data_IF_898252714730
#
_entry.id   IF_898252714730
#
_cell.length_a   1.000
_cell.length_b   1.000
_cell.length_c   1.000
_cell.angle_alpha   90.00
_cell.angle_beta   90.00
_cell.angle_gamma   90.00
#
_symmetry.space_group_name_H-M   'P 1'
#
loop_
_entity.id
_entity.type
_entity.pdbx_description
1 polymer ?
#
# COMPACT_ATOMS: atom_id res chain seq x y z
N UNK A 1 -72.21 18.94 -35.09
CA UNK A 1 -72.00 18.46 -33.56
C UNK A 1 -70.36 18.06 -33.63
N UNK A 2 -69.28 18.89 -33.40
CA UNK A 2 -68.21 18.21 -33.39
C UNK A 2 -67.52 17.74 -32.08
N UNK A 3 -67.19 16.12 -31.88
CA UNK A 3 -66.27 15.84 -30.23
C UNK A 3 -65.21 16.11 -30.68
N UNK A 4 -64.76 17.00 -29.41
CA UNK A 4 -63.03 16.96 -29.12
C UNK A 4 -62.58 15.41 -29.13
N UNK A 5 -61.47 15.74 -29.79
CA UNK A 5 -60.60 14.14 -29.69
C UNK A 5 -59.19 14.95 -28.16
N UNK A 6 -59.85 14.10 -27.62
CA UNK A 6 -58.67 14.51 -26.18
C UNK A 6 -57.41 13.38 -26.67
N UNK A 7 -56.33 14.59 -26.92
CA UNK A 7 -55.30 14.09 -27.52
C UNK A 7 -54.18 13.88 -25.72
N UNK A 8 -54.43 12.20 -25.17
CA UNK A 8 -53.48 12.04 -24.04
C UNK A 8 -52.13 11.50 -24.88
N UNK A 9 -51.21 13.14 -24.10
CA UNK A 9 -49.56 12.80 -24.13
C UNK A 9 -49.38 11.74 -23.34
N UNK A 10 -48.33 10.59 -23.51
CA UNK A 10 -48.17 9.86 -22.55
C UNK A 10 -46.82 10.18 -22.17
N UNK A 11 -46.05 11.20 -21.03
CA UNK A 11 -45.08 11.46 -20.25
C UNK A 11 -44.10 10.38 -20.11
N UNK A 12 -43.42 9.54 -21.24
CA UNK A 12 -42.61 8.84 -20.51
C UNK A 12 -41.00 9.18 -19.77
N UNK A 13 -41.52 8.83 -18.34
CA UNK A 13 -40.77 9.22 -17.70
C UNK A 13 -39.46 8.03 -17.88
N UNK A 14 -38.44 8.08 -18.20
CA UNK A 14 -37.16 7.54 -18.55
C UNK A 14 -36.60 7.54 -16.89
N UNK A 15 -37.20 6.18 -16.08
CA UNK A 15 -36.29 6.23 -15.17
C UNK A 15 -35.01 5.25 -15.22
N UNK A 16 -34.00 6.48 -15.47
CA UNK A 16 -32.33 6.02 -15.13
C UNK A 16 -32.24 4.86 -13.90
N UNK A 17 -32.51 3.42 -14.35
CA UNK A 17 -31.41 2.74 -13.47
C UNK A 17 -29.98 3.51 -13.68
N UNK A 18 -30.19 4.00 -12.35
CA UNK A 18 -28.33 4.56 -11.38
C UNK A 18 -27.62 2.98 -11.06
N UNK A 19 -26.71 2.94 -11.65
CA UNK A 19 -26.20 1.62 -11.39
C UNK A 19 -25.54 2.14 -9.97
N UNK A 20 -25.35 1.25 -9.15
CA UNK A 20 -25.03 1.29 -7.60
C UNK A 20 -23.70 1.63 -7.63
N UNK A 21 -22.98 2.62 -7.34
CA UNK A 21 -21.79 3.33 -7.59
C UNK A 21 -21.11 2.77 -6.61
N UNK A 22 -20.13 1.45 -7.13
CA UNK A 22 -19.58 0.85 -6.21
C UNK A 22 -18.65 1.58 -4.51
N UNK A 23 -18.33 1.15 -3.93
CA UNK A 23 -17.87 1.80 -2.60
C UNK A 23 -16.27 1.56 -3.06
N UNK A 24 -15.85 2.66 -2.83
CA UNK A 24 -14.56 3.34 -2.35
C UNK A 24 -13.58 2.67 -2.09
N UNK A 25 -12.93 1.54 -2.46
CA UNK A 25 -12.60 0.68 -1.42
C UNK A 25 -11.27 0.89 -0.51
N UNK A 26 -10.47 2.19 -1.42
CA UNK A 26 -9.78 3.03 -0.87
C UNK A 26 -8.63 2.12 0.30
N UNK A 27 -7.73 1.14 -0.39
CA UNK A 27 -6.63 0.13 0.51
C UNK A 27 -5.57 1.54 1.24
N UNK A 28 -5.28 1.26 2.80
CA UNK A 28 -4.96 2.25 3.91
C UNK A 28 -3.27 2.76 2.84
N UNK A 29 -3.30 3.83 2.68
CA UNK A 29 -1.93 4.51 1.73
C UNK A 29 -1.92 4.88 0.61
N UNK A 30 -2.83 3.90 -0.45
CA UNK A 30 -2.76 3.59 -1.52
C UNK A 30 -3.96 4.82 -2.55
N UNK A 31 -3.54 5.18 -3.64
CA UNK A 31 -4.09 5.89 -4.70
C UNK A 31 -4.60 4.85 -5.98
N UNK A 32 -5.69 5.22 -6.29
CA UNK A 32 -6.64 4.20 -7.08
C UNK A 32 -6.16 4.81 -8.73
N UNK A 33 -5.27 3.59 -9.57
CA UNK A 33 -4.83 4.17 -10.98
C UNK A 33 -5.69 4.11 -11.70
N UNK A 34 -6.68 2.55 -11.84
CA UNK A 34 -7.84 1.97 -12.30
C UNK A 34 -8.88 1.70 -11.51
N UNK A 35 -9.44 0.65 -12.08
CA UNK A 35 -10.93 -0.04 -11.16
C UNK A 35 -10.22 -1.12 -10.47
N UNK A 36 -9.21 -1.43 -10.83
CA UNK A 36 -8.78 -3.03 -9.88
C UNK A 36 -7.69 -2.51 -9.46
N UNK A 37 -6.37 -1.33 -9.77
CA UNK A 37 -5.09 -1.27 -9.35
C UNK A 37 -5.09 -0.07 -8.12
N UNK A 38 -4.93 -0.15 -6.87
CA UNK A 38 -4.47 0.99 -6.25
C UNK A 38 -2.45 0.71 -5.69
N UNK A 39 -2.29 2.39 -5.62
CA UNK A 39 -0.51 1.82 -5.77
C UNK A 39 -0.64 2.67 -4.45
N UNK A 40 1.05 2.19 -3.58
CA UNK A 40 0.80 3.28 -2.61
C UNK A 40 1.38 4.44 -2.85
N UNK A 41 0.99 5.73 -2.66
CA UNK A 41 1.13 6.86 -2.68
C UNK A 41 2.49 7.62 -2.28
N UNK A 42 3.38 6.66 -1.58
CA UNK A 42 4.75 6.99 -1.34
C UNK A 42 5.55 4.93 -1.18
N UNK A 43 6.71 5.31 -1.42
CA UNK A 43 7.69 4.60 -0.78
C UNK A 43 7.55 4.14 0.50
N UNK A 44 7.03 2.69 0.70
CA UNK A 44 7.18 2.04 2.52
C UNK A 44 8.23 3.21 3.16
N UNK A 45 7.47 3.76 4.15
CA UNK A 45 8.23 4.48 5.15
C UNK A 45 9.09 3.69 6.31
N UNK A 46 10.13 3.88 6.69
CA UNK A 46 10.65 2.98 8.14
C UNK A 46 9.86 2.92 9.07
N UNK A 47 8.93 3.38 9.78
CA UNK A 47 8.06 3.32 10.30
C UNK A 47 6.99 1.95 9.84
N UNK A 48 6.74 2.22 8.67
CA UNK A 48 5.79 1.24 7.80
C UNK A 48 6.14 -0.38 8.15
N UNK A 49 7.55 0.19 7.81
CA UNK A 49 8.41 -1.26 7.54
C UNK A 49 8.97 -1.92 8.90
N UNK A 50 9.23 -1.25 10.15
CA UNK A 50 8.87 -1.54 11.14
C UNK A 50 7.97 -2.12 12.36
N UNK A 51 6.70 -1.81 12.40
CA UNK A 51 5.79 -2.13 12.45
C UNK A 51 5.51 -3.62 12.03
N UNK A 52 5.85 -3.22 10.42
CA UNK A 52 6.04 -5.25 9.95
C UNK A 52 6.98 -5.96 10.26
N UNK A 53 8.36 -5.63 11.11
CA UNK A 53 9.35 -6.30 11.50
C UNK A 53 8.36 -6.67 12.63
N UNK A 54 8.27 -6.02 13.73
CA UNK A 54 7.63 -5.92 15.18
C UNK A 54 6.22 -7.24 14.58
N UNK A 55 5.35 -6.96 13.71
CA UNK A 55 4.30 -8.26 13.72
C UNK A 55 5.58 -9.85 13.11
N UNK A 56 6.42 -9.63 12.77
CA UNK A 56 7.26 -10.82 12.17
C UNK A 56 8.01 -11.62 13.92
N UNK A 57 8.53 -10.54 14.06
CA UNK A 57 9.43 -10.80 15.89
C UNK A 57 8.01 -11.46 16.65
N UNK A 58 7.01 -11.39 16.43
CA UNK A 58 5.80 -11.56 17.31
C UNK A 58 5.59 -12.41 17.05
N UNK A 59 5.58 -12.83 15.71
CA UNK A 59 4.59 -14.36 14.96
C UNK A 59 5.68 -15.69 15.26
N UNK A 60 7.19 -14.97 15.01
CA UNK A 60 7.65 -15.65 15.29
C UNK A 60 7.83 -16.03 17.11
N UNK A 61 8.11 -15.45 18.22
CA UNK A 61 7.68 -15.82 19.73
C UNK A 61 6.82 -16.75 19.71
N UNK A 62 5.96 -16.93 19.11
CA UNK A 62 4.28 -17.70 19.01
C UNK A 62 4.37 -18.52 17.93
N UNK A 63 5.69 -18.81 17.49
CA UNK A 63 5.81 -20.02 16.60
C UNK A 63 5.32 -20.43 15.00
N UNK A 64 4.92 -18.72 14.74
CA UNK A 64 4.01 -18.61 13.23
C UNK A 64 4.67 -18.37 12.36
N UNK A 65 5.40 -18.56 11.22
CA UNK A 65 5.45 -17.46 10.19
C UNK A 65 4.85 -16.82 9.42
N UNK A 66 3.60 -17.12 9.27
CA UNK A 66 2.42 -15.73 8.74
C UNK A 66 1.53 -15.43 9.50
N UNK A 67 0.80 -14.52 9.34
CA UNK A 67 -0.06 -14.23 10.40
C UNK A 67 -1.30 -14.93 10.33
N UNK A 68 -1.71 -15.03 8.80
CA UNK A 68 -3.01 -15.97 8.37
C UNK A 68 -3.16 -17.25 9.60
N UNK A 69 -1.59 -18.38 9.75
CA UNK A 69 -1.84 -19.53 10.45
C UNK A 69 -1.88 -18.65 11.94
N UNK A 70 -1.15 -17.94 12.29
CA UNK A 70 -1.66 -17.50 13.69
C UNK A 70 -2.88 -17.11 13.76
N UNK A 71 -3.84 -16.25 13.06
CA UNK A 71 -5.01 -15.76 12.70
C UNK A 71 -6.33 -17.35 12.86
N UNK A 72 -5.90 -17.89 12.35
CA UNK A 72 -7.00 -19.52 12.46
C UNK A 72 -6.82 -19.37 14.21
N UNK A 73 -5.71 -19.43 15.18
CA UNK A 73 -5.49 -19.53 16.55
C UNK A 73 -6.52 -18.76 17.54
N UNK A 74 -6.61 -17.88 16.81
CA UNK A 74 -7.92 -16.68 17.61
C UNK A 74 -8.73 -16.66 18.10
N UNK A 75 -8.86 -17.58 18.66
CA UNK A 75 -10.41 -17.64 19.74
C UNK A 75 -11.16 -16.49 20.18
N UNK A 76 -12.04 -16.40 18.98
CA UNK A 76 -13.21 -15.08 18.75
C UNK A 76 -13.38 -13.70 19.57
N UNK A 77 -12.43 -13.49 20.58
CA UNK A 77 -12.57 -12.47 21.86
C UNK A 77 -10.97 -11.28 21.20
N UNK A 78 -12.23 -10.10 21.12
CA UNK A 78 -11.73 -8.86 20.95
C UNK A 78 -10.75 -7.87 21.75
N UNK A 79 -9.55 -8.47 22.37
CA UNK A 79 -8.50 -8.03 22.43
C UNK A 79 -7.30 -7.95 21.43
N UNK A 80 -7.41 -7.98 20.33
CA UNK A 80 -6.21 -8.40 19.32
C UNK A 80 -5.42 -7.55 18.98
N UNK A 81 -6.36 -6.32 18.11
CA UNK A 81 -5.49 -5.31 17.47
C UNK A 81 -4.12 -4.74 18.20
N UNK A 82 -4.27 -4.65 19.48
CA UNK A 82 -3.65 -3.96 20.50
C UNK A 82 -2.04 -4.98 20.66
N UNK A 83 -2.06 -5.83 20.28
CA UNK A 83 -1.06 -6.66 20.83
C UNK A 83 -0.26 -6.78 19.45
N UNK A 84 -0.68 -6.37 18.27
CA UNK A 84 -0.04 -7.05 17.11
C UNK A 84 0.09 -5.71 16.23
N UNK A 85 -0.59 -4.45 16.68
CA UNK A 85 -0.26 -3.34 16.82
C UNK A 85 0.98 -2.26 17.74
N UNK A 86 2.16 -3.25 18.36
CA UNK A 86 2.41 -1.95 19.50
C UNK A 86 2.78 -1.17 19.06
N UNK A 87 1.99 0.47 19.76
CA UNK A 87 2.33 1.80 19.38
C UNK A 87 3.89 2.63 19.08
N UNK A 88 5.16 1.52 19.59
CA UNK A 88 6.19 1.94 19.81
C UNK A 88 7.40 1.71 18.59
N UNK A 89 8.02 1.96 18.21
CA UNK A 89 9.57 2.08 17.76
C UNK A 89 9.97 1.26 19.07
N UNK A 90 9.87 0.00 18.93
CA UNK A 90 10.61 -0.81 19.77
C UNK A 90 12.25 -0.93 18.84
N UNK A 91 12.97 -0.13 19.99
CA UNK A 91 14.73 -0.33 19.10
C UNK A 91 14.90 -2.00 18.27
N UNK A 92 14.97 -2.87 17.66
CA UNK A 92 14.85 -3.70 17.16
C UNK A 92 16.97 -4.04 17.20
N UNK A 93 17.16 -4.29 17.85
CA UNK A 93 18.72 -3.97 18.18
C UNK A 93 18.62 -5.57 18.04
N UNK A 94 19.23 -5.94 17.06
CA UNK A 94 19.26 -7.36 16.74
C UNK A 94 19.00 -8.13 15.10
N UNK A 95 18.67 -7.03 14.53
CA UNK A 95 17.89 -7.69 13.24
C UNK A 95 19.12 -7.90 11.74
N UNK A 96 19.45 -6.75 12.06
CA UNK A 96 20.33 -5.92 10.36
C UNK A 96 21.53 -6.41 10.96
N UNK A 97 22.62 -7.21 10.99
CA UNK A 97 23.69 -7.69 10.46
C UNK A 97 24.03 -6.61 9.82
N UNK A 98 25.21 -5.33 10.12
CA UNK A 98 26.44 -4.21 9.35
C UNK A 98 25.43 -3.54 8.72
N UNK A 99 26.00 -2.48 9.40
CA UNK A 99 26.19 -0.95 9.07
C UNK A 99 25.73 -0.18 8.12
N UNK A 100 24.43 -0.63 7.37
CA UNK A 100 23.48 0.80 7.49
C UNK A 100 22.99 1.05 8.71
N UNK A 101 23.29 2.13 9.33
CA UNK A 101 23.29 2.86 10.70
C UNK A 101 22.05 2.33 10.94
N UNK A 102 22.06 1.40 12.42
CA UNK A 102 20.82 1.38 13.00
C UNK A 102 19.71 2.56 13.49
N UNK A 103 20.55 3.53 13.62
CA UNK A 103 20.27 5.07 13.39
C UNK A 103 18.96 5.54 12.36
N UNK A 104 19.12 5.37 11.23
CA UNK A 104 18.69 5.19 10.16
C UNK A 104 16.85 5.13 10.26
N UNK A 105 16.96 3.55 10.71
CA UNK A 105 15.71 2.79 10.61
C UNK A 105 14.79 3.25 11.93
N UNK A 106 15.80 2.80 12.97
CA UNK A 106 15.36 3.19 14.23
C UNK A 106 14.92 4.75 15.01
N UNK A 107 15.63 5.66 14.62
CA UNK A 107 15.55 7.06 14.49
C UNK A 107 14.26 7.86 14.23
N UNK A 108 13.50 8.13 15.15
CA UNK A 108 12.41 8.55 15.02
C UNK A 108 12.28 10.00 14.12
N UNK A 109 13.26 10.56 14.23
CA UNK A 109 13.55 11.53 12.97
C UNK A 109 13.25 11.27 11.47
N UNK A 110 13.80 10.47 11.17
CA UNK A 110 14.02 9.44 9.50
C UNK A 110 12.41 8.54 9.52
N UNK A 111 11.59 8.31 10.71
CA UNK A 111 9.87 7.10 10.51
C UNK A 111 9.44 7.59 9.62
N UNK A 112 9.47 8.94 8.59
CA UNK A 112 8.60 8.92 7.09
C UNK A 112 9.33 8.91 6.18
N UNK A 113 10.98 8.87 6.22
CA UNK A 113 11.41 8.37 4.91
C UNK A 113 11.26 6.98 4.80
N UNK A 114 11.63 6.81 2.77
CA UNK A 114 11.70 5.88 2.67
C UNK A 114 12.75 4.55 3.03
N UNK A 115 12.07 3.55 3.25
CA UNK A 115 12.95 2.25 4.05
C UNK A 115 14.13 2.22 2.42
N UNK A 116 15.58 1.82 3.55
CA UNK A 116 16.52 1.38 2.42
C UNK A 116 17.12 0.57 2.67
N UNK A 117 17.95 -0.30 1.86
CA UNK A 117 18.86 -1.49 2.83
C UNK A 117 18.01 -2.54 2.53
N UNK A 118 16.83 -2.67 2.53
CA UNK A 118 16.37 -4.28 2.44
C UNK A 118 16.06 -4.92 0.92
N UNK A 119 16.04 -5.82 1.27
CA UNK A 119 16.56 -7.09 -0.09
C UNK A 119 15.01 -7.26 -0.57
N UNK A 120 14.74 -7.49 -1.89
CA UNK A 120 13.65 -7.71 -2.65
C UNK A 120 12.94 -8.64 -2.18
N UNK A 121 13.37 -9.36 -1.80
CA UNK A 121 12.28 -10.98 -1.14
C UNK A 121 11.78 -10.03 0.27
N UNK A 122 12.34 -9.29 0.99
CA UNK A 122 11.80 -8.72 2.37
C UNK A 122 10.52 -7.74 1.93
N UNK A 123 11.10 -6.78 0.47
CA UNK A 123 9.96 -6.26 0.10
C UNK A 123 8.79 -6.92 -0.55
N UNK A 124 9.00 -8.06 -0.84
CA UNK A 124 7.77 -8.78 -1.31
C UNK A 124 7.13 -9.83 -0.25
N UNK A 125 7.97 -10.11 0.47
CA UNK A 125 7.62 -10.50 1.91
C UNK A 125 6.53 -9.08 2.58
N UNK A 126 6.72 -7.54 3.07
CA UNK A 126 6.14 -6.88 3.31
C UNK A 126 4.91 -6.78 2.51
N UNK A 127 4.82 -6.53 1.32
CA UNK A 127 3.66 -6.37 0.34
C UNK A 127 2.62 -7.57 0.80
N UNK A 128 3.53 -9.05 0.58
CA UNK A 128 1.91 -10.00 0.98
C UNK A 128 1.22 -9.87 2.66
N UNK A 129 2.70 -9.82 3.49
CA UNK A 129 2.40 -10.02 5.24
C UNK A 129 0.80 -8.19 5.14
N UNK A 130 1.30 -7.34 4.59
CA UNK A 130 0.24 -6.05 4.41
C UNK A 130 -1.17 -7.08 3.50
N UNK A 131 -0.69 -7.77 2.74
CA UNK A 131 -2.46 -8.46 2.20
C UNK A 131 -3.17 -9.09 3.30
N UNK A 132 -2.09 -9.73 4.22
CA UNK A 132 -3.09 -10.50 4.88
C UNK A 132 -3.26 -9.80 6.11
N UNK A 133 -3.01 -8.17 6.55
CA UNK A 133 -3.44 -7.31 7.66
C UNK A 133 -4.59 -6.57 7.53
N UNK A 134 -4.19 -6.32 6.02
CA UNK A 134 -5.91 -5.32 5.41
C UNK A 134 -6.82 -5.87 5.54
N UNK A 135 -6.53 -7.16 4.32
CA UNK A 135 -7.47 -8.01 5.09
C UNK A 135 -8.76 -8.66 6.37
N UNK A 136 -7.73 -9.22 7.33
CA UNK A 136 -7.98 -8.85 8.78
C UNK A 136 -8.66 -7.57 9.12
N UNK A 137 -8.10 -6.62 9.07
CA UNK A 137 -8.46 -5.34 9.42
C UNK A 137 -9.99 -5.72 8.66
N UNK A 138 -10.33 -5.39 7.36
CA UNK A 138 -11.73 -5.30 6.80
C UNK A 138 -12.51 -5.88 7.38
N UNK A 139 -11.79 -7.46 7.42
CA UNK A 139 -13.12 -8.71 7.66
C UNK A 139 -13.69 -8.25 9.46
N UNK A 140 -12.73 -7.63 10.21
CA UNK A 140 -12.96 -7.68 11.84
C UNK A 140 -13.39 -6.24 12.27
N UNK A 141 -12.60 -5.41 11.63
CA UNK A 141 -12.84 -3.64 12.63
C UNK A 141 -14.40 -3.37 11.82
N UNK A 142 -15.28 -2.50 12.78
CA UNK A 142 -16.33 -2.13 12.51
C UNK A 142 -16.32 -0.82 11.84
N UNK A 143 -15.60 -0.39 11.85
CA UNK A 143 -15.51 0.79 10.73
C UNK A 143 -14.89 0.51 9.48
N UNK A 144 -14.70 -0.74 8.91
CA UNK A 144 -14.45 -1.36 7.46
C UNK A 144 -15.71 -2.32 7.02
N UNK A 145 -16.95 -2.17 7.88
CA UNK A 145 -18.03 -3.23 7.51
C UNK A 145 -18.12 -3.15 5.82
N UNK A 146 -18.45 -2.00 4.92
CA UNK A 146 -18.50 -1.76 3.97
C UNK A 146 -16.86 -2.21 2.80
N UNK A 147 -16.03 -2.69 3.44
CA UNK A 147 -14.94 -3.57 2.66
C UNK A 147 -14.91 -4.90 2.81
N UNK A 148 -15.72 -5.20 3.89
CA UNK A 148 -15.92 -6.61 4.26
C UNK A 148 -15.73 -7.94 2.90
N UNK A 149 -16.80 -7.57 2.07
CA UNK A 149 -16.91 -8.42 0.83
C UNK A 149 -15.28 -8.08 0.08
N UNK A 150 -14.79 -7.44 0.37
CA UNK A 150 -13.46 -6.91 -0.73
C UNK A 150 -11.82 -7.70 0.21
N UNK A 151 -12.45 -8.11 1.23
CA UNK A 151 -11.62 -8.47 2.27
C UNK A 151 -10.96 -10.03 1.75
N UNK A 152 -11.44 -10.74 1.05
CA UNK A 152 -10.38 -12.08 0.62
C UNK A 152 -10.45 -11.83 -0.81
N UNK A 153 -10.20 -10.48 -1.52
CA UNK A 153 -9.84 -10.02 -2.80
C UNK A 153 -9.41 -9.19 -3.28
N UNK A 154 -8.34 -8.64 -2.34
CA UNK A 154 -7.30 -7.67 -2.27
C UNK A 154 -5.63 -8.38 -2.19
N UNK A 155 -5.28 -8.27 -3.36
CA UNK A 155 -3.64 -8.62 -2.56
C UNK A 155 -2.68 -7.68 -3.32
N UNK A 156 -2.05 -7.27 -2.57
CA UNK A 156 -0.50 -6.70 -2.52
C UNK A 156 0.55 -7.41 -2.79
N UNK A 157 1.24 -6.63 -4.03
CA UNK A 157 2.85 -7.10 -4.41
C UNK A 157 3.50 -6.01 -4.57
N UNK A 158 4.46 -6.02 -4.98
CA UNK A 158 5.49 -5.46 -5.27
C UNK A 158 4.69 -4.72 -7.31
N UNK A 159 4.74 -3.06 -7.49
CA UNK A 159 4.48 -3.24 -8.65
C UNK A 159 5.52 -3.88 -10.01
N UNK A 160 5.02 -3.67 -11.17
CA UNK A 160 5.29 -3.91 -12.39
C UNK A 160 6.08 -2.43 -12.80
N UNK A 161 7.20 -2.47 -13.48
CA UNK A 161 7.77 -1.35 -13.77
C UNK A 161 7.08 -0.19 -14.65
N UNK A 162 6.01 -1.31 -15.65
CA UNK A 162 5.10 -0.81 -16.35
C UNK A 162 4.32 0.00 -15.66
N UNK A 163 3.62 -0.53 -14.36
CA UNK A 163 2.54 0.12 -13.75
C UNK A 163 3.37 1.97 -12.86
N UNK A 164 4.58 1.66 -12.12
CA UNK A 164 5.30 2.78 -11.91
C UNK A 164 5.12 3.53 -13.49
N UNK A 165 5.75 3.52 -14.20
CA UNK A 165 5.68 4.24 -15.15
C UNK A 165 4.14 5.18 -15.34
N UNK A 166 3.30 4.22 -15.59
CA UNK A 166 1.89 4.29 -15.96
C UNK A 166 1.24 5.38 -14.55
N UNK A 167 1.68 4.83 -13.22
CA UNK A 167 1.66 6.19 -12.11
C UNK A 167 1.66 7.27 -12.54
N UNK A 168 2.88 7.66 -12.94
CA UNK A 168 3.98 8.61 -12.81
C UNK A 168 3.04 9.52 -13.96
N UNK A 169 2.70 8.78 -15.11
CA UNK A 169 1.95 9.47 -16.07
C UNK A 169 0.15 10.14 -15.84
N UNK A 170 -0.28 9.36 -15.29
CA UNK A 170 -1.62 9.39 -14.41
C UNK A 170 -1.79 10.26 -13.73
N UNK A 171 -1.00 10.69 -12.49
CA UNK A 171 -1.05 11.50 -11.32
C UNK A 171 -0.21 12.68 -12.02
N UNK A 172 0.82 12.42 -13.13
CA UNK A 172 1.01 13.94 -13.40
C UNK A 172 0.24 15.02 -14.28
N UNK A 173 -0.94 14.06 -14.93
CA UNK A 173 -2.03 14.67 -15.69
C UNK A 173 -2.58 15.20 -14.49
N UNK A 174 -2.76 14.34 -13.43
CA UNK A 174 -3.66 15.23 -12.86
C UNK A 174 -3.05 16.21 -12.08
N UNK A 175 -2.23 16.80 -12.16
CA UNK A 175 -1.71 17.94 -10.93
C UNK A 175 -0.89 17.07 -9.93
N UNK A 176 -1.32 15.64 -9.91
CA UNK A 176 -1.21 15.02 -8.01
C UNK A 176 0.43 14.77 -8.17
N UNK A 177 1.19 14.54 -9.23
CA UNK A 177 2.41 14.24 -8.92
C UNK A 177 3.99 14.64 -8.19
N UNK A 178 4.11 14.74 -7.21
CA UNK A 178 4.75 15.51 -6.63
C UNK A 178 6.49 14.51 -6.91
N UNK A 179 7.45 15.19 -7.44
CA UNK A 179 8.63 14.52 -7.34
C UNK A 179 9.88 15.13 -6.60
N UNK A 180 10.26 14.56 -5.61
CA UNK A 180 10.76 14.86 -4.81
C UNK A 180 12.66 14.83 -5.13
N UNK A 181 12.68 15.49 -6.01
CA UNK A 181 14.19 16.00 -6.71
C UNK A 181 15.33 16.11 -5.61
N UNK A 182 16.80 15.86 -5.77
CA UNK A 182 17.81 16.67 -5.57
C UNK A 182 18.67 16.59 -3.55
N UNK A 183 18.07 16.00 -2.65
CA UNK A 183 18.12 15.85 -1.65
C UNK A 183 19.05 14.36 -0.66
N UNK A 184 20.17 14.05 -0.19
CA UNK A 184 20.96 12.96 0.62
C UNK A 184 19.03 12.26 1.02
N UNK A 185 18.61 11.02 0.60
CA UNK A 185 17.54 10.34 0.94
C UNK A 185 17.52 10.69 2.62
N UNK A 186 18.54 10.63 3.64
CA UNK A 186 18.53 11.05 5.13
C UNK A 186 17.29 12.70 4.88
N UNK A 187 16.92 13.15 4.16
CA UNK A 187 15.84 14.44 4.35
C UNK A 187 14.87 14.16 3.52
N UNK A 188 14.45 13.34 3.03
CA UNK A 188 13.07 13.09 2.57
C UNK A 188 11.99 13.36 3.44
N UNK A 189 11.11 13.80 3.48
CA UNK A 189 9.54 14.18 4.15
C UNK A 189 8.33 13.54 3.26
N UNK A 190 7.60 12.72 4.21
CA UNK A 190 6.46 12.56 3.74
C UNK A 190 5.21 13.68 2.90
N UNK A 191 4.69 13.46 1.37
CA UNK A 191 4.31 14.28 1.61
C UNK A 191 2.79 14.67 2.52
N UNK A 192 2.66 15.59 3.04
CA UNK A 192 1.60 16.79 4.15
C UNK A 192 -0.01 15.83 3.01
N UNK A 193 -0.08 16.11 1.88
CA UNK A 193 -0.99 15.97 0.72
C UNK A 193 -1.36 14.79 0.91
N UNK A 194 -2.56 13.90 1.57
CA UNK A 194 -2.99 12.40 0.81
C UNK A 194 -2.89 12.37 -0.36
N UNK A 195 -3.55 13.04 -1.40
CA UNK A 195 -3.86 13.09 -2.87
C UNK A 195 -2.78 13.12 -3.55
N UNK A 196 -1.93 13.05 -2.74
CA UNK A 196 -0.28 13.39 -3.95
C UNK A 196 -0.17 12.09 -4.12
N UNK A 197 0.70 11.26 -5.04
CA UNK A 197 1.79 10.88 -5.81
C UNK A 197 2.96 11.00 -5.78
N UNK A 198 3.51 10.41 -4.52
CA UNK A 198 5.23 10.83 -4.62
C UNK A 198 6.49 9.63 -5.38
N UNK A 199 7.29 10.54 -6.00
CA UNK A 199 8.09 9.72 -6.78
C UNK A 199 9.71 10.62 -5.71
N UNK A 200 10.38 9.71 -4.89
CA UNK A 200 11.74 10.33 -4.78
C UNK A 200 12.76 9.70 -5.37
N UNK A 201 14.27 10.79 -5.17
CA UNK A 201 15.30 10.48 -6.24
C UNK A 201 15.89 9.06 -5.56
N UNK A 202 15.42 7.44 -5.37
CA UNK A 202 15.94 6.65 -5.73
C UNK A 202 15.30 5.71 -6.52
N UNK A 203 15.66 4.56 -6.66
CA UNK A 203 15.45 3.03 -7.10
C UNK A 203 14.61 2.80 -6.31
N UNK A 204 13.40 2.10 -6.76
CA UNK A 204 12.46 0.52 -6.26
C UNK A 204 12.24 0.16 -6.86
N UNK A 205 12.19 -1.45 -6.18
CA UNK A 205 12.16 -2.50 -5.97
C UNK A 205 11.06 -2.80 -7.62
N UNK A 206 10.86 -3.68 -8.23
CA UNK A 206 9.85 -3.89 -8.88
C UNK A 206 9.10 -5.74 -9.35
N UNK A 207 8.67 -6.48 -9.40
CA UNK A 207 8.31 -7.62 -9.70
C UNK A 207 9.42 -8.14 -10.59
N UNK A 208 9.86 -7.45 -11.57
CA UNK A 208 10.59 -8.06 -12.35
C UNK A 208 12.28 -7.43 -11.78
N UNK A 209 13.08 -8.36 -12.98
CA UNK A 209 14.48 -8.33 -12.37
C UNK A 209 14.97 -6.93 -11.95
N UNK A 210 14.00 -5.61 -12.52
CA UNK A 210 14.84 -4.36 -12.90
C UNK A 210 14.33 -3.48 -11.72
N UNK A 211 14.39 -2.62 -11.57
CA UNK A 211 14.44 -1.33 -10.68
C UNK A 211 13.94 -0.33 -11.66
N UNK A 212 12.81 0.33 -10.75
CA UNK A 212 12.21 1.55 -11.44
C UNK A 212 12.68 2.73 -10.47
N UNK A 213 13.39 3.76 -11.61
CA UNK A 213 13.60 5.11 -11.19
C UNK A 213 15.29 5.31 -11.08
N UNK A 214 15.54 6.40 -10.86
CA UNK A 214 17.01 6.79 -10.81
C UNK A 214 17.34 7.37 -9.35
N UNK A 215 18.60 6.61 -9.19
CA UNK A 215 19.09 7.10 -7.65
C UNK A 215 19.64 8.51 -7.70
N UNK A 216 19.95 9.25 -6.23
CA UNK A 216 20.95 10.35 -6.25
C UNK A 216 22.60 10.09 -6.74
N UNK A 217 22.84 11.36 -7.45
CA UNK A 217 24.00 11.25 -8.47
C UNK A 217 24.21 10.07 -9.02
N UNK A 218 22.76 9.39 -9.77
CA UNK A 218 22.97 8.62 -10.94
C UNK A 218 23.87 7.09 -10.61
N UNK A 219 23.34 6.54 -9.10
CA UNK A 219 24.01 5.45 -8.94
C UNK A 219 23.08 4.24 -9.35
N UNK A 220 23.44 3.39 -10.22
CA UNK A 220 22.97 2.15 -10.29
C UNK A 220 23.05 0.81 -9.69
N UNK A 221 22.74 1.02 -9.25
CA UNK A 221 22.81 -0.81 -7.95
C UNK A 221 23.61 -1.87 -8.92
N UNK A 222 24.38 -2.32 -8.77
CA UNK A 222 24.95 -3.25 -9.34
C UNK A 222 25.13 -4.63 -8.84
N UNK A 223 24.86 -4.26 -7.73
CA UNK A 223 24.57 -5.58 -6.73
C UNK A 223 23.33 -5.46 -5.77
N UNK A 224 23.04 -6.87 -5.20
CA UNK A 224 21.32 -6.76 -4.55
C UNK A 224 22.12 -7.48 -2.93
N UNK A 225 21.30 -6.83 -2.31
CA UNK A 225 20.84 -5.19 -1.83
C UNK A 225 21.50 -4.60 -1.83
N UNK A 226 21.09 -3.67 -1.89
CA UNK A 226 21.83 -2.15 -1.95
C UNK A 226 21.19 -0.76 -0.95
N UNK A 227 22.68 -0.18 -0.61
CA UNK A 227 21.79 0.91 0.04
C UNK A 227 20.68 2.10 -0.10
N UNK A 228 20.17 2.11 -1.06
CA UNK A 228 19.61 3.24 -2.45
C UNK A 228 18.46 3.04 -2.52
N UNK A 229 18.13 1.57 -2.82
CA UNK A 229 16.89 1.30 -3.56
C UNK A 229 15.33 0.77 -2.04
N UNK A 230 14.26 1.72 -2.59
CA UNK A 230 13.53 1.68 -1.72
C UNK A 230 12.58 0.61 -2.17
N UNK A 231 10.93 0.78 -2.08
CA UNK A 231 10.04 0.18 -2.92
C UNK A 231 8.93 0.73 -2.66
N UNK A 232 7.75 0.37 -3.06
CA UNK A 232 6.15 0.19 -2.78
C UNK A 232 5.67 -0.93 -3.45
N UNK A 233 4.14 -0.88 -2.82
CA UNK A 233 3.48 -2.00 -3.14
C UNK A 233 2.34 -1.29 -4.24
N UNK A 234 1.69 -2.56 -4.46
CA UNK A 234 0.43 -2.22 -5.32
C UNK A 234 -0.53 -3.24 -5.04
N UNK A 235 -2.18 -3.02 -4.42
CA UNK A 235 -2.72 -3.69 -4.04
C UNK A 235 -3.91 -3.90 -5.45
N UNK A 236 -3.81 -5.24 -5.69
CA UNK A 236 -4.61 -5.80 -7.10
C UNK A 236 -5.93 -6.06 -6.24
N UNK A 237 -7.35 -5.84 -7.00
CA UNK A 237 -8.88 -6.44 -6.67
C UNK A 237 -9.00 -7.19 -7.47
N UNK A 238 -9.26 -8.89 -7.01
CA UNK A 238 -9.21 -10.10 -7.65
C UNK A 238 -10.86 -9.62 -7.92
N UNK A 239 -11.72 -10.85 -8.99
CA UNK A 239 -12.87 -10.96 -8.87
C UNK A 239 -13.50 -11.74 -8.19
N UNK A 240 -15.13 -11.66 -8.14
CA UNK A 240 -15.13 -12.50 -7.39
C UNK A 240 -14.81 -13.86 -8.02
N UNK A 241 -14.40 -14.85 -7.52
CA UNK A 241 -14.93 -16.39 -7.98
C UNK A 241 -16.22 -16.77 -8.00
N UNK A 242 -16.23 -17.02 -9.48
CA UNK A 242 -17.66 -17.28 -10.08
C UNK A 242 -18.22 -19.07 -9.30
#
# INVERSE_FOLDING_TARGET
MCKPITLFLFLYIAIGYSQPQEPLLNPPGTLQMDSKIYIDRTPVTNKMFLEYLTAKDFLRKKGFSEFRDYEVTLDDTLTRLTSIYPSYLLNLKGVYGKDLKAEYVEDYKYKDNPVLGVSKEQAADYCKWRTQMVSYLWRTHPGHLQKKPFAGRIYYRLPLPEELQHASDYFSEQNRLLTIKGENPLKFKAPENAEEFSLYNITEYTQASTTYGENYKGIKPVSFPNEVTGFRCVCEVLPEEE
#
